data_IF_874926124388
#
_entry.id   IF_874926124388
#
_cell.length_a   1.000
_cell.length_b   1.000
_cell.length_c   1.000
_cell.angle_alpha   90.00
_cell.angle_beta   90.00
_cell.angle_gamma   90.00
#
_symmetry.space_group_name_H-M   'P 1'
#
loop_
_entity.id
_entity.type
_entity.pdbx_description
1 polymer ?
#
# COMPACT_ATOMS: atom_id res chain seq x y z
N UNK A 1 0.11 41.82 7.88
CA UNK A 1 -0.48 40.91 7.57
C UNK A 1 -1.42 40.40 8.85
N UNK A 2 -2.73 40.58 8.28
CA UNK A 2 -4.21 40.07 9.00
C UNK A 2 -4.42 38.47 9.19
N UNK A 3 -4.30 38.01 10.38
CA UNK A 3 -4.46 37.03 10.50
C UNK A 3 -5.86 36.58 10.99
N UNK A 4 -6.83 35.80 9.64
CA UNK A 4 -8.12 35.42 9.32
C UNK A 4 -8.28 34.80 10.71
N UNK A 5 -8.06 35.68 11.95
CA UNK A 5 -9.16 34.05 13.35
C UNK A 5 -10.50 33.99 13.42
N UNK A 6 -11.50 34.16 11.87
CA UNK A 6 -12.53 33.71 12.31
C UNK A 6 -12.94 32.80 13.27
N UNK A 7 -13.74 33.22 14.43
CA UNK A 7 -14.38 31.91 15.63
C UNK A 7 -14.94 31.09 14.38
N UNK A 8 -15.26 29.75 14.77
CA UNK A 8 -15.89 28.64 14.05
C UNK A 8 -17.77 29.39 15.30
N UNK A 9 -18.26 29.70 13.71
CA UNK A 9 -19.64 30.05 14.07
C UNK A 9 -20.48 28.57 14.67
N UNK A 10 -20.98 29.15 15.67
CA UNK A 10 -21.91 28.77 16.93
C UNK A 10 -23.41 28.04 15.65
N UNK A 11 -23.36 26.79 15.38
CA UNK A 11 -24.57 26.49 14.52
C UNK A 11 -25.63 26.45 15.39
N UNK A 12 -25.95 25.98 16.45
CA UNK A 12 -26.59 26.66 17.42
C UNK A 12 -27.89 27.82 17.24
N UNK A 13 -27.20 28.83 16.95
CA UNK A 13 -27.86 29.84 16.69
C UNK A 13 -28.68 30.41 15.69
N UNK A 14 -28.72 29.01 14.51
CA UNK A 14 -29.93 28.98 13.42
C UNK A 14 -30.51 27.84 13.24
N UNK A 15 -30.73 27.98 14.47
CA UNK A 15 -31.80 26.90 15.17
C UNK A 15 -31.90 24.97 14.68
N UNK A 16 -30.96 25.39 14.29
CA UNK A 16 -31.08 23.46 13.69
C UNK A 16 -30.91 22.52 15.38
N UNK A 17 -31.54 21.97 15.86
CA UNK A 17 -31.42 20.77 17.15
C UNK A 17 -29.38 20.66 16.80
N UNK A 18 -29.25 20.35 18.43
CA UNK A 18 -27.91 19.58 18.61
C UNK A 18 -27.59 18.26 18.11
N UNK A 19 -28.69 17.67 17.79
CA UNK A 19 -28.45 15.98 17.57
C UNK A 19 -27.86 16.38 16.02
N UNK A 20 -27.48 17.23 14.99
CA UNK A 20 -27.28 17.26 13.66
C UNK A 20 -25.85 17.49 13.55
N UNK A 21 -25.37 17.86 15.11
CA UNK A 21 -23.80 17.54 14.69
C UNK A 21 -23.11 16.25 14.65
N UNK A 22 -23.33 15.66 13.50
CA UNK A 22 -22.31 14.71 13.28
C UNK A 22 -21.09 15.04 13.54
N UNK A 23 -20.58 14.84 14.91
CA UNK A 23 -18.93 14.61 14.83
C UNK A 23 -18.18 13.52 13.81
N UNK A 24 -18.46 14.47 12.25
CA UNK A 24 -16.66 13.94 11.98
C UNK A 24 -15.73 14.03 13.03
N UNK A 25 -15.89 12.69 13.42
CA UNK A 25 -14.21 12.21 13.82
C UNK A 25 -13.75 12.23 13.23
N UNK A 26 -12.62 12.93 12.24
CA UNK A 26 -11.22 12.79 11.41
C UNK A 26 -10.25 12.13 12.25
N UNK A 27 -10.87 10.70 12.48
CA UNK A 27 -9.97 10.07 12.87
C UNK A 27 -9.27 9.22 11.67
N UNK A 28 -7.95 10.33 11.61
CA UNK A 28 -7.77 8.95 10.14
C UNK A 28 -7.96 7.75 10.08
N UNK A 29 -8.05 6.85 9.53
CA UNK A 29 -8.79 5.54 8.91
C UNK A 29 -7.73 4.75 10.09
N UNK A 30 -7.63 4.25 10.96
CA UNK A 30 -7.28 3.31 11.14
C UNK A 30 -6.19 2.26 10.13
N UNK A 31 -5.39 2.41 9.84
CA UNK A 31 -4.67 1.41 8.36
C UNK A 31 -4.64 -0.23 9.71
N UNK A 32 -5.03 -1.21 8.89
CA UNK A 32 -4.91 -2.34 9.40
C UNK A 32 -3.73 -3.46 9.23
N UNK A 33 -2.61 -2.96 9.19
CA UNK A 33 -1.43 -2.98 8.65
C UNK A 33 -0.30 -2.27 9.22
N UNK A 34 0.99 -2.28 8.82
CA UNK A 34 2.02 -1.50 8.91
C UNK A 34 2.59 -1.32 7.32
N UNK A 35 2.97 -0.17 7.24
CA UNK A 35 4.13 -0.67 6.16
C UNK A 35 5.97 -0.82 6.30
N UNK A 36 6.00 -1.26 5.74
CA UNK A 36 7.37 -2.03 6.11
C UNK A 36 8.26 -2.23 4.53
N UNK A 37 9.69 -2.12 4.84
CA UNK A 37 11.15 -2.83 3.98
C UNK A 37 10.30 -1.77 2.82
N UNK A 38 10.93 -0.37 3.00
CA UNK A 38 11.06 0.39 1.94
C UNK A 38 12.10 0.66 1.02
N UNK A 39 12.18 1.10 0.02
CA UNK A 39 13.34 1.29 -0.98
C UNK A 39 14.25 2.37 -0.56
N UNK A 40 14.13 2.93 0.52
CA UNK A 40 14.92 3.44 0.79
C UNK A 40 16.62 3.66 1.36
N UNK A 41 16.84 2.47 0.75
CA UNK A 41 18.35 1.63 1.35
C UNK A 41 18.05 1.37 2.68
N UNK A 42 17.45 1.54 4.06
CA UNK A 42 17.13 1.09 5.04
C UNK A 42 17.26 -0.37 5.15
N UNK A 43 16.55 -1.60 4.15
CA UNK A 43 16.55 -2.75 4.52
C UNK A 43 17.51 -3.22 3.29
N UNK A 44 17.64 -2.95 2.51
CA UNK A 44 18.57 -3.39 0.91
C UNK A 44 18.47 -1.82 0.63
N UNK A 45 20.00 -1.87 -0.80
CA UNK A 45 19.87 -0.78 -1.71
C UNK A 45 19.10 -1.49 -2.51
N UNK A 46 18.41 -0.19 -3.54
CA UNK A 46 17.96 -0.69 -4.69
C UNK A 46 18.92 -1.33 -5.79
N UNK A 47 18.44 -1.74 -6.73
CA UNK A 47 19.52 -3.06 -7.55
C UNK A 47 20.39 -1.55 -8.62
N UNK A 48 19.90 -0.01 -8.82
CA UNK A 48 20.77 0.47 -9.71
C UNK A 48 20.86 2.06 -8.75
N UNK A 49 21.01 2.47 -7.51
CA UNK A 49 20.94 3.75 -6.68
C UNK A 49 19.55 4.23 -7.24
N UNK A 50 18.48 3.64 -7.41
CA UNK A 50 16.72 4.43 -7.62
C UNK A 50 16.37 4.35 -5.94
N UNK A 51 17.10 4.54 -4.53
CA UNK A 51 16.11 4.68 -3.46
C UNK A 51 15.49 5.67 -3.62
N UNK A 52 14.05 5.80 -3.08
CA UNK A 52 13.41 6.56 -2.93
C UNK A 52 13.74 6.80 -1.43
N UNK A 53 13.03 8.82 -1.08
CA UNK A 53 13.57 9.35 0.50
C UNK A 53 12.31 8.34 1.50
N UNK A 54 12.94 7.95 2.72
CA UNK A 54 12.35 8.06 4.04
C UNK A 54 11.09 7.67 4.32
N UNK A 55 10.20 6.68 3.94
CA UNK A 55 8.85 6.21 3.58
C UNK A 55 7.79 6.33 2.44
N UNK A 56 8.49 6.86 1.07
CA UNK A 56 8.07 7.75 0.17
C UNK A 56 7.65 5.98 -0.56
N UNK A 57 7.70 4.85 -0.14
CA UNK A 57 7.27 3.09 -0.87
C UNK A 57 8.44 2.81 -0.92
N UNK A 58 8.46 1.93 -2.14
CA UNK A 58 9.40 0.75 -2.79
C UNK A 58 10.65 1.89 -3.41
N UNK A 59 11.49 0.83 -4.49
CA UNK A 59 12.45 1.83 -4.98
C UNK A 59 11.71 2.53 -6.18
N UNK A 60 12.54 3.92 -6.39
CA UNK A 60 11.93 4.77 -7.79
C UNK A 60 11.83 3.66 -9.23
N UNK A 61 10.64 4.74 -9.50
CA UNK A 61 10.23 4.03 -10.85
C UNK A 61 10.86 5.04 -12.07
N UNK A 62 10.64 4.63 -13.17
CA UNK A 62 10.72 5.24 -14.79
C UNK A 62 9.90 6.32 -14.65
N UNK A 63 8.75 6.78 -13.55
CA UNK A 63 8.15 8.39 -13.32
C UNK A 63 8.89 9.16 -12.46
N UNK A 64 10.12 8.73 -11.95
CA UNK A 64 10.88 9.45 -10.58
C UNK A 64 10.22 9.51 -9.40
N UNK A 65 9.14 8.64 -9.35
CA UNK A 65 8.68 7.97 -7.79
C UNK A 65 8.45 6.39 -7.17
N UNK A 66 8.11 6.78 -6.13
CA UNK A 66 7.99 5.53 -5.42
C UNK A 66 6.60 4.40 -5.45
N UNK A 67 6.53 3.29 -5.74
CA UNK A 67 5.57 2.44 -5.79
C UNK A 67 4.87 2.67 -4.22
N UNK A 68 3.88 3.56 -3.53
CA UNK A 68 3.73 3.39 -1.89
C UNK A 68 2.06 1.97 -1.88
N UNK A 69 2.36 1.27 -0.99
CA UNK A 69 1.13 0.18 -0.61
C UNK A 69 0.77 0.58 0.60
N UNK A 70 -0.45 0.81 1.11
CA UNK A 70 -0.95 0.68 2.28
C UNK A 70 -2.70 -0.32 2.29
N UNK A 71 -2.66 0.27 3.26
CA UNK A 71 -4.25 -0.67 3.21
C UNK A 71 -5.12 0.28 4.06
N UNK A 72 -6.56 -0.11 4.06
CA UNK A 72 -7.97 0.49 4.92
C UNK A 72 -8.86 -0.67 5.26
N UNK A 73 -9.61 -0.22 5.99
CA UNK A 73 -10.83 -1.22 6.43
C UNK A 73 -10.26 -2.33 7.60
N UNK A 74 -10.72 -2.93 8.16
CA UNK A 74 -10.62 -3.91 8.98
C UNK A 74 -10.07 -5.50 8.80
N UNK A 75 -9.02 -5.88 9.39
CA UNK A 75 -8.43 -7.16 9.36
C UNK A 75 -8.48 -8.13 10.38
N UNK A 76 -10.65 -8.58 9.78
CA UNK A 76 -11.25 -9.68 10.25
C UNK A 76 -11.63 -10.86 9.49
N UNK A 77 -11.00 -12.05 9.71
CA UNK A 77 -11.10 -12.94 8.42
C UNK A 77 -12.91 -13.15 8.34
N UNK A 78 -13.38 -12.69 9.03
CA UNK A 78 -14.88 -13.11 9.31
C UNK A 78 -15.66 -11.92 8.44
N UNK A 79 -15.14 -10.08 8.26
CA UNK A 79 -15.96 -9.29 7.96
C UNK A 79 -15.03 -9.06 6.34
N UNK A 80 -13.79 -9.21 6.39
CA UNK A 80 -12.56 -8.91 5.00
C UNK A 80 -13.28 -7.84 4.06
N UNK A 81 -13.00 -6.72 5.26
CA UNK A 81 -12.69 -5.32 4.30
C UNK A 81 -12.00 -4.15 4.13
N UNK A 82 -10.27 -5.46 4.08
CA UNK A 82 -9.53 -5.06 4.12
C UNK A 82 -9.21 -4.79 2.31
N UNK A 83 -8.44 -3.61 2.14
CA UNK A 83 -8.68 -3.08 0.43
C UNK A 83 -7.29 -2.53 0.56
N UNK A 84 -6.32 -3.46 -0.55
CA UNK A 84 -5.00 -2.39 -0.77
C UNK A 84 -5.08 -1.80 -1.68
N UNK A 85 -4.37 -0.33 -1.66
CA UNK A 85 -4.26 0.33 -2.37
C UNK A 85 -2.42 0.66 -2.84
N UNK A 86 -1.89 0.60 -3.81
CA UNK A 86 -0.53 1.07 -3.95
C UNK A 86 -0.50 2.50 -5.10
N UNK A 87 -0.33 3.50 -4.37
CA UNK A 87 -0.31 4.99 -5.49
C UNK A 87 1.01 4.90 -5.84
N UNK A 88 1.84 6.18 -6.59
CA UNK A 88 2.79 6.04 -7.43
C UNK A 88 3.21 5.13 -8.41
N UNK A 89 2.42 4.67 -9.05
CA UNK A 89 2.60 3.37 -10.01
C UNK A 89 1.87 3.76 -11.32
N UNK A 90 3.11 3.14 -12.78
CA UNK A 90 2.09 3.42 -14.14
C UNK A 90 1.05 2.39 -14.28
N UNK A 91 0.25 3.08 -15.24
CA UNK A 91 -0.86 2.41 -15.87
C UNK A 91 -0.40 1.45 -16.76
N UNK A 92 -0.30 0.35 -16.06
CA UNK A 92 0.32 -0.74 -16.79
C UNK A 92 -0.18 -1.82 -16.06
N UNK A 93 -0.10 -2.92 -16.10
CA UNK A 93 -0.61 -4.49 -15.75
C UNK A 93 0.93 -4.52 -14.40
N UNK A 94 -0.36 -4.70 -12.86
CA UNK A 94 0.74 -5.31 -11.99
C UNK A 94 -0.09 -6.15 -11.35
N UNK A 95 0.67 -6.85 -10.28
CA UNK A 95 0.11 -7.92 -9.04
C UNK A 95 0.16 -8.09 -8.27
N UNK A 96 -1.15 -7.88 -7.23
CA UNK A 96 -1.28 -7.91 -5.45
C UNK A 96 -0.92 -9.26 -5.64
N UNK A 97 0.28 -9.30 -4.48
CA UNK A 97 0.86 -10.67 -4.12
C UNK A 97 0.65 -11.11 -2.41
N UNK A 98 0.25 -12.15 -1.87
CA UNK A 98 0.67 -12.07 -0.26
C UNK A 98 1.96 -13.30 -0.08
N UNK A 99 2.36 -13.23 0.74
CA UNK A 99 3.27 -14.65 1.55
C UNK A 99 2.92 -14.17 2.68
N UNK A 100 3.66 -15.43 3.63
CA UNK A 100 2.97 -16.15 4.69
C UNK A 100 4.29 -15.08 5.90
N UNK A 101 5.25 -14.44 5.41
CA UNK A 101 6.23 -13.47 6.19
C UNK A 101 6.61 -12.75 5.30
N UNK A 102 7.84 -11.66 5.78
CA UNK A 102 8.95 -11.33 5.06
C UNK A 102 10.07 -12.12 4.97
N UNK A 103 10.92 -11.49 4.05
CA UNK A 103 12.43 -12.86 3.45
C UNK A 103 12.85 -12.33 4.58
N UNK A 104 13.27 -13.60 5.18
CA UNK A 104 14.42 -13.84 6.10
C UNK A 104 14.48 -13.00 6.92
N UNK A 105 13.32 -12.93 7.62
CA UNK A 105 13.29 -12.05 8.91
C UNK A 105 13.15 -10.19 8.31
N UNK A 106 13.18 -10.00 7.35
CA UNK A 106 13.14 -8.51 7.28
C UNK A 106 14.48 -8.10 6.19
N UNK A 107 15.25 -9.15 5.65
CA UNK A 107 16.24 -9.09 4.52
C UNK A 107 15.41 -9.21 3.38
N UNK A 108 15.51 -8.21 2.94
CA UNK A 108 15.32 -8.41 1.60
C UNK A 108 15.82 -8.85 -0.12
N UNK A 109 15.62 -8.75 -1.14
CA UNK A 109 15.74 -9.38 -1.82
C UNK A 109 15.77 -8.12 -3.08
N UNK A 110 16.89 -7.84 -3.50
CA UNK A 110 16.95 -6.93 -4.89
C UNK A 110 16.33 -7.88 -6.23
N UNK A 111 15.11 -7.11 -6.82
CA UNK A 111 14.37 -7.90 -7.64
C UNK A 111 13.79 -6.87 -8.89
N UNK A 112 14.61 -6.68 -9.86
CA UNK A 112 14.35 -5.92 -11.11
C UNK A 112 14.53 -4.73 -10.29
N UNK A 113 13.94 -3.95 -10.67
CA UNK A 113 14.37 -2.59 -10.70
C UNK A 113 14.16 -1.89 -8.38
N UNK A 114 13.26 -2.97 -8.00
CA UNK A 114 12.94 -2.64 -6.49
C UNK A 114 13.35 -3.71 -5.71
N UNK A 115 13.04 -3.82 -4.69
CA UNK A 115 13.69 -4.98 -3.44
C UNK A 115 12.41 -5.96 -3.54
N UNK A 116 12.21 -7.32 -3.45
CA UNK A 116 10.81 -8.30 -2.74
C UNK A 116 11.40 -8.61 -1.82
N UNK A 117 10.29 -8.19 -0.42
CA UNK A 117 10.17 -8.26 0.84
C UNK A 117 9.07 -9.56 1.31
N UNK A 118 7.82 -9.29 0.74
CA UNK A 118 6.79 -10.99 0.90
C UNK A 118 7.60 -12.10 0.42
N UNK A 119 7.51 -13.70 1.13
CA UNK A 119 8.12 -14.61 0.59
C UNK A 119 7.45 -15.68 1.42
N UNK A 120 7.59 -16.78 0.99
CA UNK A 120 7.04 -17.93 1.61
C UNK A 120 5.60 -18.16 1.45
N UNK A 121 5.39 -18.94 0.79
CA UNK A 121 3.79 -19.46 0.19
C UNK A 121 3.34 -17.94 -1.02
N UNK A 122 4.09 -18.14 -1.76
CA UNK A 122 4.13 -16.71 -2.34
C UNK A 122 2.27 -16.49 -3.09
N UNK A 123 1.21 -16.24 -2.84
CA UNK A 123 -0.01 -16.06 -3.51
C UNK A 123 -0.32 -15.11 -4.25
N UNK A 124 -0.71 -15.11 -5.88
CA UNK A 124 -1.35 -14.12 -6.45
C UNK A 124 -2.49 -13.87 -6.44
N UNK A 125 -2.50 -12.42 -6.07
CA UNK A 125 -4.32 -12.28 -5.31
C UNK A 125 -4.92 -11.56 -6.44
N UNK A 126 -4.12 -10.32 -7.56
CA UNK A 126 -4.82 -9.88 -8.57
C UNK A 126 -4.12 -9.25 -9.44
N UNK A 127 -4.34 -9.52 -10.80
CA UNK A 127 -3.91 -8.37 -11.85
C UNK A 127 -4.95 -6.89 -11.91
N UNK A 128 -3.90 -6.22 -11.64
CA UNK A 128 -4.83 -4.84 -12.33
C UNK A 128 -3.99 -4.08 -13.37
N UNK A 129 -4.94 -3.59 -13.66
CA UNK A 129 -4.22 -2.20 -14.64
C UNK A 129 -4.45 -1.10 -14.16
N UNK A 130 -3.99 -0.03 -13.16
CA UNK A 130 -4.24 1.17 -12.71
C UNK A 130 -4.36 1.98 -14.13
N UNK A 131 -5.90 3.14 -13.93
CA UNK A 131 -6.55 3.73 -14.84
C UNK A 131 -5.26 5.15 -15.19
N UNK A 132 -5.61 5.38 -16.13
CA UNK A 132 -4.68 6.76 -15.99
C UNK A 132 -5.62 7.96 -15.34
N UNK A 133 -4.86 9.24 -15.26
CA UNK A 133 -3.30 9.99 -15.40
C UNK A 133 -2.57 9.02 -14.74
N UNK A 134 -0.94 8.95 -15.23
CA UNK A 134 0.14 8.43 -14.48
C UNK A 134 1.04 9.85 -13.69
N UNK A 135 1.37 9.97 -12.17
CA UNK A 135 1.27 8.45 -11.47
C UNK A 135 0.17 7.88 -10.97
N UNK A 136 -0.08 6.30 -11.31
CA UNK A 136 -1.59 6.17 -10.88
C UNK A 136 -1.62 5.52 -9.51
N UNK A 137 -2.95 4.86 -8.82
CA UNK A 137 -3.37 4.16 -8.39
C UNK A 137 -3.52 2.71 -8.35
N UNK A 138 -3.30 1.72 -8.10
CA UNK A 138 -4.16 0.49 -7.92
C UNK A 138 -4.54 0.03 -6.84
N UNK A 139 -5.70 -0.17 -6.92
CA UNK A 139 -6.61 -1.16 -6.10
C UNK A 139 -7.15 -2.45 -5.81
N UNK A 140 -6.73 -3.22 -4.81
CA UNK A 140 -7.29 -4.03 -4.76
C UNK A 140 -8.68 -4.71 -4.58
N UNK A 141 -9.66 -5.20 -5.66
CA UNK A 141 -10.72 -5.52 -5.74
C UNK A 141 -11.15 -6.61 -4.96
N UNK A 142 -10.19 -7.87 -5.18
CA UNK A 142 -10.58 -8.95 -4.55
C UNK A 142 -10.78 -9.17 -2.92
N UNK A 143 -11.52 -10.48 -2.49
CA UNK A 143 -11.70 -10.43 -0.73
C UNK A 143 -10.34 -11.38 -0.68
N UNK A 144 -9.19 -11.08 0.24
CA UNK A 144 -8.20 -11.29 0.82
C UNK A 144 -8.63 -12.34 1.02
N UNK A 145 -9.33 -13.03 2.13
CA UNK A 145 -9.35 -14.13 2.94
C UNK A 145 -9.95 -15.48 1.97
N UNK A 146 -10.89 -14.88 0.54
CA UNK A 146 -10.76 -16.25 -0.28
C UNK A 146 -10.20 -16.39 -1.53
N UNK A 147 -8.87 -16.61 -1.86
CA UNK A 147 -7.65 -16.58 -2.30
C UNK A 147 -7.48 -17.90 -2.96
N UNK A 148 -8.38 -18.47 -2.35
CA UNK A 148 -8.15 -20.44 -2.37
C UNK A 148 -7.35 -20.57 -1.11
N UNK A 149 -6.74 -22.38 -1.74
CA UNK A 149 -6.15 -23.04 -0.58
C UNK A 149 -5.18 -22.64 0.09
N UNK A 150 -4.32 -22.07 -1.12
CA UNK A 150 -3.01 -21.75 -1.17
C UNK A 150 -2.91 -19.73 -0.19
N UNK A 151 -3.94 -19.54 -0.42
CA UNK A 151 -4.13 -18.23 -0.10
C UNK A 151 -4.89 -18.34 1.40
N UNK A 152 -5.34 -19.21 1.98
CA UNK A 152 -6.08 -19.23 3.17
C UNK A 152 -5.65 -18.30 4.35
N UNK A 153 -6.26 -17.55 4.58
CA UNK A 153 -6.09 -16.38 6.29
C UNK A 153 -6.89 -16.63 7.13
N UNK A 154 -6.06 -16.99 8.50
CA UNK A 154 -6.94 -17.76 9.70
C UNK A 154 -6.58 -16.35 10.90
N UNK A 155 -7.47 -16.57 12.02
CA UNK A 155 -7.16 -15.51 12.75
C UNK A 155 -5.69 -15.84 13.75
N UNK A 156 -4.96 -14.75 13.73
CA UNK A 156 -3.93 -14.82 14.64
C UNK A 156 -2.57 -14.89 13.17
N UNK A 157 -3.02 -15.05 12.10
CA UNK A 157 -2.13 -14.90 10.94
C UNK A 157 -1.65 -13.47 10.81
N UNK A 158 -0.06 -13.57 10.71
CA UNK A 158 0.69 -12.15 9.84
C UNK A 158 0.85 -12.53 8.55
N UNK A 159 0.35 -11.61 7.53
CA UNK A 159 0.59 -12.12 5.87
C UNK A 159 1.49 -10.71 5.70
N UNK A 160 2.24 -10.99 4.38
CA UNK A 160 2.47 -10.04 4.01
C UNK A 160 2.41 -9.78 2.47
N UNK A 161 2.42 -8.38 2.46
CA UNK A 161 1.53 -8.24 0.91
C UNK A 161 2.73 -7.19 0.20
N UNK A 162 2.71 -7.09 -0.73
CA UNK A 162 3.34 -6.38 -1.64
C UNK A 162 2.61 -6.05 -3.05
N UNK A 163 3.14 -4.99 -4.30
CA UNK A 163 2.36 -5.10 -5.55
C UNK A 163 3.90 -5.22 -5.98
N UNK A 164 3.70 -5.68 -7.46
CA UNK A 164 4.87 -5.72 -8.16
C UNK A 164 4.28 -5.16 -9.42
N UNK A 165 4.48 -4.25 -10.63
CA UNK A 165 4.36 -3.34 -11.84
C UNK A 165 4.85 -3.75 -12.91
N UNK A 166 4.40 -3.48 -13.86
CA UNK A 166 5.15 -3.50 -15.09
C UNK A 166 5.61 -1.82 -15.53
N UNK A 167 7.18 -1.54 -15.39
CA UNK A 167 7.67 -0.19 -15.71
C UNK A 167 8.20 0.10 -16.82
N UNK A 168 7.92 -0.17 -18.00
CA UNK A 168 8.65 -0.06 -19.57
C UNK A 168 8.63 0.86 -19.48
N UNK A 169 10.08 1.20 -20.58
CA UNK A 169 10.72 2.19 -21.59
C UNK A 169 11.60 3.51 -20.74
N UNK A 170 11.60 3.60 -19.53
CA UNK A 170 12.21 4.16 -18.60
C UNK A 170 12.93 3.56 -17.40
N UNK A 171 12.55 2.24 -17.02
CA UNK A 171 13.28 1.64 -16.31
C UNK A 171 14.53 2.07 -15.59
N UNK A 172 14.25 1.92 -14.39
CA UNK A 172 15.60 3.27 -13.76
C UNK A 172 16.90 1.91 -14.07
N UNK A 173 16.92 0.47 -13.83
CA UNK A 173 18.03 -0.54 -13.94
C UNK A 173 17.71 -1.18 -14.98
N UNK A 174 16.41 -0.94 -16.25
CA UNK A 174 16.28 -1.65 -17.47
C UNK A 174 15.93 -2.90 -16.98
N UNK A 175 15.05 -3.25 -16.23
CA UNK A 175 14.49 -4.71 -15.75
C UNK A 175 13.00 -4.15 -16.26
N UNK A 176 12.61 -3.30 -16.69
CA UNK A 176 11.48 -2.84 -17.02
C UNK A 176 9.75 -3.36 -15.91
N UNK A 177 10.13 -3.36 -14.90
CA UNK A 177 9.43 -3.76 -13.47
C UNK A 177 10.03 -3.44 -12.20
N UNK A 178 9.13 -2.74 -11.41
CA UNK A 178 9.58 -2.58 -10.48
C UNK A 178 8.36 -3.42 -8.79
N UNK A 179 8.81 -2.88 -7.16
CA UNK A 179 7.68 -3.49 -6.44
C UNK A 179 7.35 -2.24 -5.69
N UNK A 180 6.49 -2.18 -4.72
CA UNK A 180 6.24 -1.41 -3.90
C UNK A 180 7.00 -1.36 -2.65
N UNK A 181 6.62 -0.70 -1.29
CA UNK A 181 7.19 -1.34 -0.36
C UNK A 181 6.49 -2.64 -0.08
N UNK A 182 6.50 -2.87 1.28
CA UNK A 182 5.88 -4.48 1.30
C UNK A 182 4.64 -3.64 2.45
N UNK A 183 3.45 -4.33 2.83
CA UNK A 183 2.42 -4.40 4.26
C UNK A 183 2.28 -5.28 4.68
N UNK A 184 2.38 -5.69 5.90
CA UNK A 184 2.29 -6.16 6.75
C UNK A 184 0.68 -6.46 7.60
N UNK A 185 -0.02 -7.09 7.47
CA UNK A 185 -1.43 -7.30 7.80
C UNK A 185 -1.40 -8.56 9.19
N UNK A 186 -1.87 -8.04 10.88
CA UNK A 186 -2.07 -9.22 11.77
C UNK A 186 -3.93 -9.90 11.33
N UNK A 187 -3.78 -10.69 11.20
CA UNK A 187 -5.49 -10.91 10.90
C UNK A 187 -6.18 -11.09 12.21
N UNK A 188 -7.32 -10.79 13.07
CA UNK A 188 -8.14 -11.29 14.08
C UNK A 188 -9.29 -12.13 13.04
#
# INVERSE_FOLDING_TARGET
>A
LANNNVPPMNMSAIGFPAAWLLRAESGSPVEPGTKVCFGDGSGAPCGCGNESNPGDGGCLNGLGVAGLLGGSGTADTTADTVVLECTGVRSQPGLFFQGNNTIGGGTVQTFGDGVRCCGQNVVRLEVVVPPTPQPATATLSVTITNTGPSGTVNPGDKKCYQYWYRDPGSSPCGSNFNLSNAYTVTWS
#
